data_IF_859169327748
#
_entry.id   IF_859169327748
#
_cell.length_a   1.000
_cell.length_b   1.000
_cell.length_c   1.000
_cell.angle_alpha   90.00
_cell.angle_beta   90.00
_cell.angle_gamma   90.00
#
_symmetry.space_group_name_H-M   'P 1'
#
loop_
_entity.id
_entity.type
_entity.pdbx_description
1 polymer ?
#
# COMPACT_ATOMS: atom_id res chain seq x y z
N UNK A 1 -7.49 -17.84 10.57
CA UNK A 1 -6.73 -18.69 9.39
C UNK A 1 -6.78 -18.67 8.62
N UNK A 2 -8.34 -19.06 7.97
CA UNK A 2 -8.36 -18.89 6.70
C UNK A 2 -8.16 -18.07 5.24
N UNK A 3 -8.85 -16.96 6.40
CA UNK A 3 -8.35 -15.85 5.48
C UNK A 3 -7.24 -15.16 5.33
N UNK A 4 -6.39 -15.42 6.52
CA UNK A 4 -4.72 -14.79 6.48
C UNK A 4 -4.09 -16.21 5.77
N UNK A 5 -4.27 -17.28 5.41
CA UNK A 5 -3.94 -18.01 4.45
C UNK A 5 -4.07 -17.81 2.66
N UNK A 6 -5.14 -17.30 2.74
CA UNK A 6 -6.17 -16.81 1.35
C UNK A 6 -4.81 -15.27 0.75
N UNK A 7 -4.66 -14.76 1.40
CA UNK A 7 -3.41 -13.36 1.71
C UNK A 7 -2.07 -13.70 1.46
N UNK A 8 -1.82 -14.85 2.32
CA UNK A 8 -0.52 -15.56 1.89
C UNK A 8 -0.32 -15.75 1.02
N UNK A 9 -1.36 -16.94 0.36
CA UNK A 9 -0.75 -17.53 -1.12
C UNK A 9 -0.94 -16.44 -2.04
N UNK A 10 -1.90 -15.31 -2.29
CA UNK A 10 -2.44 -14.60 -2.92
C UNK A 10 -1.08 -13.62 -3.07
N UNK A 11 0.01 -13.08 -2.07
CA UNK A 11 0.95 -12.57 -1.95
C UNK A 11 2.22 -13.73 -2.25
N UNK A 12 2.20 -14.67 -2.17
CA UNK A 12 3.05 -15.59 -3.01
C UNK A 12 2.86 -15.72 -4.10
N UNK A 13 1.77 -15.99 -4.55
CA UNK A 13 1.55 -16.05 -6.47
C UNK A 13 2.00 -14.65 -6.82
N UNK A 14 1.59 -13.61 -6.27
CA UNK A 14 1.90 -12.14 -7.05
C UNK A 14 3.30 -12.00 -7.00
N UNK A 15 4.25 -12.44 -5.67
CA UNK A 15 5.57 -12.43 -5.35
C UNK A 15 6.21 -13.17 -6.68
N UNK A 16 6.12 -14.81 -7.20
CA UNK A 16 6.59 -15.15 -8.23
C UNK A 16 6.20 -14.48 -9.54
N UNK A 17 4.85 -13.97 -9.69
CA UNK A 17 4.40 -13.62 -10.86
C UNK A 17 5.78 -11.94 -11.54
N UNK A 18 5.87 -11.77 -10.71
CA UNK A 18 6.20 -10.75 -10.32
C UNK A 18 7.37 -10.58 -10.82
N UNK A 19 8.62 -11.63 -9.75
CA UNK A 19 9.72 -11.97 -10.21
C UNK A 19 9.58 -12.21 -11.19
N UNK A 20 9.26 -13.54 -11.84
CA UNK A 20 9.21 -13.69 -13.24
C UNK A 20 8.93 -12.94 -14.63
N UNK A 21 8.21 -11.86 -14.40
CA UNK A 21 8.48 -10.72 -15.14
C UNK A 21 9.61 -9.78 -14.88
N UNK A 22 10.11 -9.53 -13.74
CA UNK A 22 11.49 -9.06 -13.83
C UNK A 22 12.29 -9.77 -14.33
N UNK A 23 12.58 -11.15 -14.73
CA UNK A 23 13.48 -11.98 -15.07
C UNK A 23 12.95 -12.05 -16.38
N UNK A 24 12.10 -11.64 -17.14
CA UNK A 24 11.56 -11.88 -18.52
C UNK A 24 11.34 -10.47 -19.29
N UNK A 25 11.54 -9.50 -18.42
CA UNK A 25 11.54 -8.32 -19.36
C UNK A 25 12.41 -7.83 -19.77
N UNK A 26 12.45 -7.12 -20.93
CA UNK A 26 13.23 -6.67 -21.83
C UNK A 26 14.07 -5.44 -20.53
N UNK A 27 15.44 -5.91 -20.80
CA UNK A 27 16.19 -4.92 -19.78
C UNK A 27 16.13 -3.60 -20.44
N UNK A 28 15.76 -2.51 -19.72
CA UNK A 28 15.89 -1.25 -20.56
C UNK A 28 17.13 -0.91 -20.82
N UNK A 29 18.09 -0.95 -21.52
CA UNK A 29 19.07 -0.45 -21.51
C UNK A 29 19.66 1.39 -21.78
N UNK A 30 18.47 1.72 -21.15
CA UNK A 30 18.47 3.49 -21.21
C UNK A 30 19.39 3.54 -20.00
N UNK A 31 20.31 3.97 -20.21
CA UNK A 31 21.41 4.21 -19.43
C UNK A 31 21.30 6.02 -19.45
N UNK A 32 20.49 5.87 -17.88
CA UNK A 32 20.39 7.42 -17.32
C UNK A 32 21.09 8.20 -17.74
N UNK A 33 20.62 9.14 -18.47
CA UNK A 33 21.47 10.94 -18.50
C UNK A 33 21.33 11.29 -17.08
N UNK A 34 22.67 11.50 -16.38
CA UNK A 34 23.27 12.14 -15.03
C UNK A 34 22.44 12.93 -15.05
N UNK A 35 21.35 14.10 -14.77
CA UNK A 35 20.51 14.98 -14.53
C UNK A 35 19.63 14.76 -13.29
N UNK A 36 19.61 16.31 -12.82
CA UNK A 36 19.02 16.35 -11.56
C UNK A 36 17.39 15.91 -11.26
N UNK A 37 16.63 15.47 -12.79
CA UNK A 37 15.54 15.07 -12.38
C UNK A 37 15.38 13.70 -12.15
N UNK A 38 16.44 12.86 -12.88
CA UNK A 38 16.65 11.32 -12.43
C UNK A 38 16.95 10.92 -10.83
N UNK A 39 18.06 12.05 -10.73
CA UNK A 39 18.36 11.49 -9.00
C UNK A 39 17.26 12.06 -7.92
N UNK A 40 16.26 13.29 -8.28
CA UNK A 40 15.35 13.57 -7.08
C UNK A 40 14.22 12.47 -7.50
N UNK A 41 13.95 11.63 -9.09
CA UNK A 41 13.15 10.55 -8.84
C UNK A 41 13.48 9.05 -8.10
N UNK A 42 15.02 8.72 -8.28
CA UNK A 42 15.43 7.72 -7.40
C UNK A 42 14.90 7.98 -6.24
N UNK A 43 15.58 8.92 -5.85
CA UNK A 43 15.78 9.73 -4.36
C UNK A 43 14.32 9.31 -3.69
N UNK A 44 12.80 9.97 -4.77
CA UNK A 44 11.62 9.58 -4.80
C UNK A 44 11.06 8.30 -4.32
N UNK A 45 11.54 7.53 -5.20
CA UNK A 45 10.79 6.26 -5.60
C UNK A 45 11.41 5.57 -4.22
N UNK A 46 12.92 5.83 -4.13
CA UNK A 46 13.25 4.96 -2.37
C UNK A 46 12.75 5.35 -0.99
N UNK A 47 12.25 6.49 -1.39
CA UNK A 47 11.38 7.34 0.09
C UNK A 47 10.17 6.90 0.31
N UNK A 48 9.56 5.97 -1.02
CA UNK A 48 8.18 5.68 -1.12
C UNK A 48 7.99 4.35 -0.54
N UNK A 49 9.44 3.55 -1.21
CA UNK A 49 9.62 2.67 -0.42
C UNK A 49 9.02 2.35 1.14
N UNK A 50 9.90 3.29 1.78
CA UNK A 50 9.54 3.81 2.83
C UNK A 50 8.39 3.63 3.53
N UNK A 51 7.67 4.37 3.19
CA UNK A 51 6.26 5.25 3.35
C UNK A 51 5.11 4.13 3.15
N UNK A 52 5.56 3.03 2.40
CA UNK A 52 4.71 1.43 2.33
C UNK A 52 4.97 1.09 3.62
N UNK A 53 6.32 0.51 4.38
CA UNK A 53 6.92 0.06 4.88
C UNK A 53 5.89 0.87 6.04
N UNK A 54 5.90 2.26 6.33
CA UNK A 54 5.20 2.68 7.08
C UNK A 54 3.49 2.48 7.56
N UNK A 55 2.67 2.39 5.84
CA UNK A 55 1.59 2.37 5.87
C UNK A 55 1.24 1.01 6.17
N UNK A 56 1.66 -0.26 5.68
CA UNK A 56 1.74 -1.46 5.64
C UNK A 56 1.65 -2.22 7.57
N UNK A 57 3.01 -1.73 7.80
CA UNK A 57 3.38 -1.73 9.12
C UNK A 57 2.05 -1.82 10.51
N UNK A 58 1.98 -0.27 9.78
CA UNK A 58 0.74 -0.31 10.64
C UNK A 58 -0.70 -1.24 10.61
N UNK A 59 -1.05 -1.88 9.44
CA UNK A 59 -1.67 -2.50 8.93
C UNK A 59 -1.40 -4.41 9.85
N UNK A 60 -0.12 -4.68 9.79
CA UNK A 60 0.80 -5.83 10.48
C UNK A 60 0.09 -5.54 11.90
N UNK A 61 0.75 -4.20 12.80
CA UNK A 61 0.83 -4.29 13.96
C UNK A 61 -0.53 -4.32 14.42
N UNK A 62 -1.31 -3.52 13.67
CA UNK A 62 -2.99 -4.11 13.80
C UNK A 62 -3.55 -5.83 13.96
N UNK A 63 -3.00 -6.53 13.01
CA UNK A 63 -3.52 -7.63 13.06
C UNK A 63 -2.47 -8.27 14.15
N UNK A 64 -1.39 -7.87 14.33
CA UNK A 64 -1.08 -8.64 15.51
C UNK A 64 -1.27 -8.28 17.25
N UNK A 65 -2.06 -6.97 16.89
CA UNK A 65 -2.58 -6.75 18.65
C UNK A 65 -4.20 -6.63 18.84
N UNK A 66 -4.62 -6.81 17.93
CA UNK A 66 -6.03 -7.44 17.78
C UNK A 66 -6.43 -8.40 18.16
N UNK A 67 -7.26 -8.76 19.01
CA UNK A 67 -8.04 -10.35 18.96
C UNK A 67 -9.28 -9.99 18.21
N UNK A 68 -9.32 -11.08 17.46
CA UNK A 68 -10.84 -11.00 17.06
C UNK A 68 -10.82 -11.80 15.47
N UNK A 69 -11.32 -11.59 14.27
CA UNK A 69 -11.75 -11.73 12.90
C UNK A 69 -10.76 -11.04 12.01
N UNK A 70 -10.43 -10.91 11.43
CA UNK A 70 -9.08 -10.09 10.05
C UNK A 70 -9.79 -8.66 10.20
N UNK A 71 -11.31 -8.52 9.99
CA UNK A 71 -12.31 -7.46 10.42
C UNK A 71 -12.01 -6.85 11.07
N UNK A 72 -12.44 -7.55 12.26
CA UNK A 72 -12.60 -6.50 13.46
C UNK A 72 -11.00 -5.97 14.20
N UNK A 73 -9.77 -6.91 13.80
CA UNK A 73 -9.03 -6.48 13.82
C UNK A 73 -7.98 -4.93 12.96
N UNK A 74 -8.72 -5.16 11.87
CA UNK A 74 -8.58 -3.78 10.84
C UNK A 74 -9.37 -2.63 11.20
N UNK A 75 -10.40 -2.90 11.70
CA UNK A 75 -11.52 -1.60 11.82
C UNK A 75 -10.91 -0.44 12.81
N UNK A 76 -11.23 0.55 12.63
CA UNK A 76 -10.52 1.39 13.65
C UNK A 76 -11.23 1.15 14.70
N UNK A 77 -10.64 1.03 15.92
CA UNK A 77 -10.81 0.46 17.02
C UNK A 77 -12.10 1.33 17.39
N UNK A 78 -13.56 0.27 18.21
CA UNK A 78 -13.93 0.67 19.30
C UNK A 78 -13.59 0.92 19.99
N UNK A 79 -14.25 2.54 20.54
CA UNK A 79 -13.53 3.36 21.73
C UNK A 79 -13.46 2.14 22.94
N UNK A 80 -12.59 1.44 23.21
CA UNK A 80 -12.78 0.44 24.62
C UNK A 80 -11.16 0.97 25.40
N UNK A 81 -12.02 1.06 26.32
CA UNK A 81 -11.69 2.20 27.43
C UNK A 81 -10.68 1.20 28.38
N UNK A 82 -9.42 1.00 27.81
CA UNK A 82 -8.22 0.32 28.65
C UNK A 82 -6.91 0.95 28.42
N UNK A 83 -6.51 2.45 28.93
CA UNK A 83 -5.46 3.32 28.37
C UNK A 83 -4.18 3.23 29.44
N UNK A 84 -2.96 1.59 29.33
CA UNK A 84 -1.88 1.85 29.68
C UNK A 84 -1.25 1.33 28.88
N UNK A 85 -1.24 0.71 28.01
CA UNK A 85 -0.39 -0.12 26.84
C UNK A 85 -0.02 0.81 25.84
N UNK A 86 1.70 1.23 25.78
CA UNK A 86 1.74 2.64 24.91
C UNK A 86 1.80 1.94 23.36
N UNK A 87 1.47 0.83 23.27
CA UNK A 87 1.59 -0.22 22.01
C UNK A 87 0.37 0.64 21.35
N UNK A 88 -0.81 0.49 21.73
CA UNK A 88 -1.99 1.14 21.55
C UNK A 88 -2.22 2.52 21.11
N UNK A 89 -1.76 3.44 22.00
CA UNK A 89 -1.44 4.93 21.88
C UNK A 89 -0.80 5.15 20.67
N UNK A 90 0.56 4.20 20.43
CA UNK A 90 1.12 4.41 19.28
C UNK A 90 0.52 3.82 17.87
N UNK A 91 -0.50 2.88 17.78
CA UNK A 91 -1.63 2.17 16.79
C UNK A 91 -2.45 3.42 16.43
N UNK A 92 -2.71 3.95 17.45
CA UNK A 92 -4.08 5.14 18.11
C UNK A 92 -3.12 6.62 16.85
N UNK A 93 -2.13 7.19 17.41
CA UNK A 93 -1.48 8.04 16.63
C UNK A 93 -1.44 7.55 14.98
N UNK A 94 -0.18 6.41 14.62
CA UNK A 94 -0.55 5.63 13.17
C UNK A 94 -2.14 5.77 12.35
N UNK A 95 -3.26 5.41 13.00
CA UNK A 95 -4.67 5.44 12.68
C UNK A 95 -4.53 6.59 12.47
N UNK A 96 -4.38 8.08 13.11
CA UNK A 96 -5.21 9.33 13.03
C UNK A 96 -4.03 10.20 11.53
N UNK A 97 -2.69 9.49 11.38
CA UNK A 97 -2.02 10.22 10.20
C UNK A 97 -1.96 9.39 9.19
N UNK A 98 -2.68 7.77 9.07
CA UNK A 98 -2.52 7.38 8.18
C UNK A 98 -3.55 7.95 6.68
N UNK A 99 -4.46 8.50 6.99
CA UNK A 99 -4.95 9.44 5.51
C UNK A 99 -4.00 10.51 4.96
N UNK A 100 -3.10 11.04 5.97
CA UNK A 100 -2.77 12.36 5.28
C UNK A 100 -1.41 11.25 4.54
N UNK A 101 -0.50 10.29 5.90
CA UNK A 101 0.13 9.57 4.72
C UNK A 101 -0.20 8.87 3.28
N UNK A 102 -1.51 8.09 3.43
CA UNK A 102 -2.04 7.85 1.87
C UNK A 102 -1.91 9.17 0.86
N UNK A 103 -2.32 9.96 1.47
CA UNK A 103 -2.61 11.49 0.09
C UNK A 103 -1.13 11.75 -0.24
N UNK A 104 -0.33 11.85 0.87
CA UNK A 104 0.63 11.85 0.74
C UNK A 104 1.61 10.95 -0.35
N UNK A 105 1.22 9.65 0.09
CA UNK A 105 2.16 8.60 -0.71
C UNK A 105 1.19 8.53 -1.82
N UNK A 106 0.07 8.78 -2.36
CA UNK A 106 -0.51 8.82 -3.72
C UNK A 106 0.29 10.11 -5.22
N UNK A 107 0.35 11.54 -4.26
CA UNK A 107 1.05 12.59 -4.50
C UNK A 107 2.55 12.03 -5.12
N UNK A 108 3.09 11.46 -4.42
CA UNK A 108 4.29 11.27 -3.89
C UNK A 108 4.88 10.05 -5.38
N UNK A 109 3.86 9.44 -5.69
CA UNK A 109 4.06 8.01 -6.52
C UNK A 109 3.70 8.66 -7.86
N UNK A 110 2.51 9.58 -8.09
CA UNK A 110 2.18 10.46 -9.30
C UNK A 110 3.75 11.27 -9.50
N UNK A 111 4.33 11.99 -9.01
CA UNK A 111 5.36 13.02 -8.68
C UNK A 111 6.52 12.01 -9.07
N UNK A 112 6.84 10.63 -8.47
CA UNK A 112 7.94 9.78 -9.21
C UNK A 112 7.94 9.63 -10.42
N UNK A 113 6.87 9.04 -10.67
CA UNK A 113 6.37 8.86 -12.28
C UNK A 113 6.69 9.92 -13.06
N UNK A 114 6.24 11.19 -12.77
CA UNK A 114 6.47 12.74 -13.50
C UNK A 114 8.15 12.52 -13.91
N UNK A 115 8.64 12.15 -12.56
CA UNK A 115 9.89 12.57 -13.22
C UNK A 115 10.94 11.10 -13.72
N UNK A 116 10.42 10.34 -13.11
CA UNK A 116 10.77 8.85 -14.15
C UNK A 116 11.42 8.98 -15.80
N UNK A 117 9.97 9.32 -15.50
CA UNK A 117 9.76 9.65 -17.70
C UNK A 117 9.43 8.48 -18.15
N UNK A 118 8.94 8.67 -19.46
CA UNK A 118 8.30 7.86 -20.11
C UNK A 118 9.61 6.86 -20.34
N UNK A 119 10.76 6.91 -20.65
CA UNK A 119 12.09 6.12 -20.98
C UNK A 119 11.86 4.47 -19.73
N UNK A 120 11.26 5.23 -18.73
CA UNK A 120 11.05 3.99 -17.23
C UNK A 120 10.00 3.48 -17.39
N UNK A 121 8.63 3.77 -17.43
CA UNK A 121 8.09 3.43 -17.84
C UNK A 121 7.70 1.88 -18.36
N UNK A 122 7.53 1.01 -17.31
CA UNK A 122 7.08 -0.41 -17.32
C UNK A 122 5.20 -0.59 -16.71
N UNK A 123 4.99 -2.10 -17.25
CA UNK A 123 3.77 -2.63 -17.14
C UNK A 123 3.50 -2.32 -15.44
N UNK A 124 4.63 -2.88 -14.41
CA UNK A 124 4.37 -2.59 -13.14
C UNK A 124 4.16 -1.56 -12.32
N UNK A 125 5.04 -0.44 -12.98
CA UNK A 125 4.56 1.53 -13.05
C UNK A 125 3.38 2.02 -13.39
N UNK A 126 2.76 1.49 -14.34
CA UNK A 126 0.64 1.76 -14.69
C UNK A 126 0.22 0.98 -14.16
N UNK A 127 0.63 -0.44 -13.44
CA UNK A 127 -0.28 -1.00 -12.40
C UNK A 127 -0.46 -0.64 -11.00
N UNK A 128 0.67 0.23 -10.73
CA UNK A 128 0.70 0.97 -9.50
C UNK A 128 -0.06 2.03 -9.19
N UNK A 129 0.41 3.09 -10.64
CA UNK A 129 -0.50 3.99 -10.79
C UNK A 129 -1.78 4.03 -10.66
N UNK A 130 -2.71 2.70 -11.40
CA UNK A 130 -4.03 2.46 -11.21
C UNK A 130 -4.62 1.87 -9.92
N UNK A 131 -3.52 1.38 -9.21
CA UNK A 131 -3.58 1.10 -7.48
C UNK A 131 -3.90 2.23 -7.07
N UNK A 132 -2.84 3.24 -7.09
CA UNK A 132 -2.61 4.30 -6.33
C UNK A 132 -4.02 5.02 -6.47
N UNK A 133 -4.20 5.12 -7.72
CA UNK A 133 -5.90 5.88 -7.60
C UNK A 133 -6.86 4.86 -7.12
N UNK A 134 -7.25 3.82 -7.38
CA UNK A 134 -7.89 3.10 -6.86
C UNK A 134 -8.04 2.88 -5.33
N UNK A 135 -6.75 2.84 -4.37
CA UNK A 135 -6.70 3.12 -2.87
C UNK A 135 -7.09 4.58 -2.13
N UNK A 136 -6.97 5.47 -3.13
CA UNK A 136 -7.14 7.18 -3.02
C UNK A 136 -8.66 7.48 -3.01
N UNK A 137 -9.37 6.67 -4.05
CA UNK A 137 -10.41 6.69 -4.40
C UNK A 137 -11.88 6.31 -3.43
N UNK A 138 -10.77 4.84 -3.01
CA UNK A 138 -11.04 3.83 -1.85
C UNK A 138 -11.27 4.57 -0.28
N UNK A 139 -10.16 4.81 -0.04
CA UNK A 139 -9.96 5.88 0.84
C UNK A 139 -10.55 7.17 1.46
N UNK A 140 -10.90 8.00 -0.11
CA UNK A 140 -12.18 9.38 -0.04
C UNK A 140 -13.70 8.32 0.13
N UNK A 141 -13.73 7.63 -0.04
CA UNK A 141 -15.19 6.60 0.09
C UNK A 141 -15.21 6.53 1.82
N UNK A 142 -14.11 5.53 1.95
CA UNK A 142 -14.44 5.77 3.44
C UNK A 142 -14.31 6.54 4.41
N UNK A 143 -13.29 7.72 3.81
CA UNK A 143 -13.68 9.10 5.02
C UNK A 143 -14.90 9.57 4.85
N UNK A 144 -16.16 9.40 3.54
CA UNK A 144 -17.24 9.92 3.93
C UNK A 144 -18.34 9.09 4.01
N UNK A 145 -17.98 7.86 3.85
CA UNK A 145 -19.16 7.15 4.38
C UNK A 145 -18.82 6.69 5.68
N UNK A 146 -17.73 6.50 6.20
CA UNK A 146 -17.64 5.38 7.31
C UNK A 146 -18.33 5.82 8.12
N UNK A 147 -18.58 6.77 8.69
CA UNK A 147 -19.35 7.45 9.68
C UNK A 147 -20.89 7.04 9.93
N UNK A 148 -21.44 7.38 8.42
CA UNK A 148 -23.17 6.96 8.49
C UNK A 148 -23.48 5.77 8.17
N UNK A 149 -22.65 4.53 7.50
CA UNK A 149 -23.29 3.68 7.08
C UNK A 149 -22.65 2.62 7.92
N UNK A 150 -21.14 2.37 8.29
CA UNK A 150 -20.65 1.54 8.45
C UNK A 150 -20.83 0.33 10.07
N UNK A 151 -20.87 1.18 11.05
CA UNK A 151 -21.80 0.95 12.32
C UNK A 151 -22.74 0.02 12.20
N UNK A 152 -24.18 -0.28 11.44
CA UNK A 152 -24.97 -0.78 11.26
C UNK A 152 -25.02 -1.75 9.97
N UNK A 153 -24.11 -2.12 9.59
CA UNK A 153 -24.05 -3.07 7.90
C UNK A 153 -22.55 -3.86 7.60
N UNK A 154 -21.88 -3.98 9.04
CA UNK A 154 -20.63 -4.41 9.12
C UNK A 154 -20.11 -5.64 8.03
N UNK A 155 -21.21 -6.77 7.87
CA UNK A 155 -21.27 -7.88 7.09
C UNK A 155 -21.40 -7.53 5.33
N UNK A 156 -22.26 -6.31 5.26
CA UNK A 156 -22.64 -5.94 3.68
C UNK A 156 -20.92 -5.73 3.16
N UNK A 157 -19.81 -4.81 3.80
CA UNK A 157 -18.81 -4.07 3.19
C UNK A 157 -17.67 -4.84 3.74
N UNK A 158 -17.63 -5.98 4.46
CA UNK A 158 -16.28 -6.97 4.62
C UNK A 158 -16.00 -7.42 3.31
N UNK A 159 -16.10 -7.34 2.38
CA UNK A 159 -15.64 -7.52 1.03
C UNK A 159 -14.97 -6.27 0.73
N UNK A 160 -15.17 -5.27 0.81
CA UNK A 160 -14.34 -4.10 -0.09
C UNK A 160 -13.17 -3.58 1.10
N UNK A 161 -13.05 -3.89 2.26
CA UNK A 161 -11.63 -3.84 2.73
C UNK A 161 -11.22 -5.20 2.18
N UNK A 162 -11.12 -6.32 2.47
CA UNK A 162 -10.43 -7.38 1.37
C UNK A 162 -9.99 -6.63 0.43
N UNK A 163 -10.77 -5.79 -0.45
CA UNK A 163 -10.25 -5.87 -1.88
C UNK A 163 -8.96 -4.25 -1.21
N UNK A 164 -9.47 -3.36 -0.23
CA UNK A 164 -8.30 -2.83 -0.02
C UNK A 164 -7.21 -3.36 0.33
N UNK A 165 -6.96 -4.27 1.31
CA UNK A 165 -6.03 -5.37 1.85
C UNK A 165 -5.44 -5.71 0.36
N UNK A 166 -6.12 -6.73 -0.62
CA UNK A 166 -5.32 -7.22 -1.62
C UNK A 166 -5.02 -6.23 -2.39
N UNK A 167 -4.82 -5.19 -2.73
CA UNK A 167 -4.90 -4.29 -3.96
C UNK A 167 -4.00 -3.59 -3.45
N UNK A 168 -3.58 -3.41 -1.64
CA UNK A 168 -2.47 -2.55 -1.24
C UNK A 168 -1.41 -3.79 -1.43
N UNK A 169 -1.77 -4.57 -1.00
CA UNK A 169 -0.52 -5.73 -1.14
C UNK A 169 -0.22 -5.91 -2.63
N UNK A 170 -0.95 -5.85 -3.71
CA UNK A 170 -0.40 -5.84 -5.06
C UNK A 170 0.58 -4.85 -5.18
N UNK A 171 0.07 -3.22 -4.46
CA UNK A 171 0.70 -2.51 -4.79
C UNK A 171 2.44 -2.30 -4.13
N UNK A 172 2.74 -3.09 -2.96
CA UNK A 172 3.52 -3.18 -2.13
C UNK A 172 4.79 -4.14 -2.93
N UNK A 173 3.90 -5.29 -3.87
CA UNK A 173 4.85 -6.34 -4.16
C UNK A 173 5.16 -5.28 -5.74
N UNK A 174 4.34 -4.65 -7.01
CA UNK A 174 4.32 -4.37 -7.70
C UNK A 174 5.70 -3.12 -7.48
N UNK A 175 5.30 -2.30 -6.38
CA UNK A 175 6.51 -1.06 -6.14
C UNK A 175 7.94 -1.41 -6.02
N UNK A 176 8.24 -2.83 -5.22
CA UNK A 176 9.04 -3.33 -4.96
C UNK A 176 9.68 -4.34 -5.62
N UNK A 177 8.89 -5.26 -6.97
CA UNK A 177 9.60 -5.56 -7.88
C UNK A 177 9.72 -4.21 -9.16
N UNK A 178 9.01 -3.26 -9.44
CA UNK A 178 9.72 -2.37 -10.23
C UNK A 178 10.35 -1.72 -9.90
N UNK A 179 11.26 -1.56 -9.10
CA UNK A 179 12.56 -0.31 -8.49
C UNK A 179 13.68 -1.71 -8.97
N UNK A 180 13.41 -3.05 -8.65
CA UNK A 180 14.23 -4.07 -9.13
C UNK A 180 14.72 -3.96 -10.46
N UNK A 181 13.23 -4.08 -11.24
CA UNK A 181 13.36 -4.11 -12.56
C UNK A 181 14.18 -2.95 -13.37
N UNK A 182 14.18 -1.43 -12.95
CA UNK A 182 14.68 -0.33 -13.36
C UNK A 182 16.18 -0.33 -12.97
N UNK A 183 16.30 -0.66 -11.33
CA UNK A 183 17.67 -0.71 -11.24
C UNK A 183 18.31 0.34 -10.33
N UNK A 184 18.11 -0.03 -8.81
CA UNK A 184 18.73 1.19 -7.76
C UNK A 184 19.92 1.60 -8.40
#
# INVERSE_FOLDING_TARGET
>A
MRNIKKILIYTVVLTIISGAYVIMAPVHTAVPLKSWRADVGEATGSGLLWLLVIIYGRTLLKLLVNNGSLMERLLPEPAVNDTKSMLKKFIRFLNKTHPYVGVTTVVLVFGHTFLEGVSRANLLMDAILVLALWQFAFGAFLLTRYQLVFVKKMKRYSYMAHSQLYTGVAFGVFALFGHLLVGD
#
